data_IF_488366792450
#
_entry.id   IF_488366792450
#
_cell.length_a   1.000
_cell.length_b   1.000
_cell.length_c   1.000
_cell.angle_alpha   90.00
_cell.angle_beta   90.00
_cell.angle_gamma   90.00
#
_symmetry.space_group_name_H-M   'P 1'
#
loop_
_entity.id
_entity.type
_entity.pdbx_description
1 polymer ?
#
# COMPACT_ATOMS: atom_id res chain seq x y z
N UNK A 1 18.77 47.63 23.50
CA UNK A 1 18.81 46.61 22.25
C UNK A 1 18.42 45.24 22.60
N UNK A 2 18.46 44.75 23.90
CA UNK A 2 18.06 43.60 24.89
C UNK A 2 16.50 43.43 23.81
N UNK A 3 15.66 44.41 24.72
CA UNK A 3 14.41 44.18 24.10
C UNK A 3 13.92 43.97 22.75
N UNK A 4 14.79 44.47 21.80
CA UNK A 4 14.28 44.36 20.76
C UNK A 4 15.42 43.08 20.12
N UNK A 5 16.18 42.55 20.72
CA UNK A 5 16.43 41.04 20.63
C UNK A 5 15.68 40.01 20.62
N UNK A 6 14.64 40.42 21.97
CA UNK A 6 14.01 39.24 22.97
C UNK A 6 12.64 39.65 21.83
N UNK A 7 11.87 40.51 21.46
CA UNK A 7 11.50 40.74 20.05
C UNK A 7 11.54 39.52 19.19
N UNK A 8 12.52 39.81 18.52
CA UNK A 8 13.35 38.89 17.21
C UNK A 8 13.05 37.58 18.27
N UNK A 9 13.91 37.18 18.89
CA UNK A 9 13.65 35.72 19.35
C UNK A 9 12.37 34.75 19.07
N UNK A 10 11.36 36.00 20.29
CA UNK A 10 9.87 35.64 20.20
C UNK A 10 9.31 35.26 19.13
N UNK A 11 9.44 36.47 17.90
CA UNK A 11 8.58 35.97 16.55
C UNK A 11 9.36 34.93 15.74
N UNK A 12 10.31 34.77 15.76
CA UNK A 12 11.20 33.14 15.80
C UNK A 12 10.70 31.67 16.28
N UNK A 13 10.32 32.23 17.36
CA UNK A 13 9.71 31.03 17.95
C UNK A 13 8.25 30.89 17.77
N UNK A 14 7.67 31.69 17.72
CA UNK A 14 6.20 31.87 16.82
C UNK A 14 6.37 31.46 15.65
N UNK A 15 7.14 31.55 14.74
CA UNK A 15 7.29 31.49 13.81
C UNK A 15 7.57 29.72 13.51
N UNK A 16 8.48 29.02 14.25
CA UNK A 16 8.75 27.77 14.22
C UNK A 16 7.65 26.88 14.67
N UNK A 17 6.72 27.49 15.65
CA UNK A 17 6.17 27.14 16.40
C UNK A 17 4.73 26.37 15.48
N UNK A 18 4.31 27.63 14.53
CA UNK A 18 3.36 27.77 13.14
C UNK A 18 3.49 26.91 12.36
N UNK A 19 5.03 26.67 11.84
CA UNK A 19 5.57 25.45 10.71
C UNK A 19 5.35 24.17 11.40
N UNK A 20 5.73 23.87 12.62
CA UNK A 20 6.05 22.67 13.61
C UNK A 20 4.14 22.04 13.60
N UNK A 21 3.12 22.98 13.95
CA UNK A 21 1.83 22.61 14.28
C UNK A 21 1.33 22.02 12.54
N UNK A 22 1.36 23.25 11.74
CA UNK A 22 1.32 22.60 10.42
C UNK A 22 1.80 21.21 10.20
N UNK A 23 2.43 21.10 10.60
CA UNK A 23 3.36 19.85 10.05
C UNK A 23 3.06 18.71 10.71
N UNK A 24 2.61 18.61 11.57
CA UNK A 24 1.31 18.03 13.05
C UNK A 24 0.86 17.39 12.35
N UNK A 25 -0.20 18.62 12.11
CA UNK A 25 -1.69 18.03 11.33
C UNK A 25 -1.18 17.77 9.84
N UNK A 26 -0.79 17.75 9.05
CA UNK A 26 -0.49 17.14 7.69
C UNK A 26 0.15 15.54 7.97
N UNK A 27 0.72 15.60 9.24
CA UNK A 27 1.25 13.84 9.57
C UNK A 27 0.47 13.43 10.17
N UNK A 28 -0.66 13.82 11.18
CA UNK A 28 -1.46 13.06 11.30
C UNK A 28 -2.69 12.74 10.39
N UNK A 29 -3.04 13.58 9.60
CA UNK A 29 -3.92 13.22 8.17
C UNK A 29 -3.16 12.11 7.22
N UNK A 30 -2.10 12.36 6.90
CA UNK A 30 -1.55 11.02 6.30
C UNK A 30 -1.30 10.05 7.28
N UNK A 31 -0.83 9.72 8.32
CA UNK A 31 -1.27 8.76 9.40
C UNK A 31 -2.90 8.03 9.25
N UNK A 32 -3.59 8.85 9.35
CA UNK A 32 -5.02 8.27 9.01
C UNK A 32 -5.62 7.67 7.92
N UNK A 33 -4.83 8.52 6.86
CA UNK A 33 -5.17 8.29 5.13
C UNK A 33 -4.19 6.67 5.30
N UNK A 34 -3.31 6.61 5.75
CA UNK A 34 -2.89 5.58 5.84
C UNK A 34 -3.51 4.02 7.00
N UNK A 35 -4.05 4.67 7.89
CA UNK A 35 -4.83 3.47 8.75
C UNK A 35 -6.41 3.10 7.86
N UNK A 36 -6.93 3.89 7.23
CA UNK A 36 -7.91 4.30 6.19
C UNK A 36 -7.46 2.72 5.37
N UNK A 37 -6.90 3.55 4.27
CA UNK A 37 -6.21 2.02 2.86
C UNK A 37 -5.47 0.86 3.46
N UNK A 38 -5.11 0.56 4.89
CA UNK A 38 -4.56 -0.46 5.29
C UNK A 38 -6.20 -1.62 5.85
N UNK A 39 -6.94 -0.83 6.55
CA UNK A 39 -8.29 -1.35 6.78
C UNK A 39 -8.96 -1.99 5.87
N UNK A 40 -9.25 -1.32 4.88
CA UNK A 40 -10.48 -1.51 3.77
C UNK A 40 -10.06 -2.32 2.87
N UNK A 41 -8.44 -1.94 1.89
CA UNK A 41 -7.87 -3.24 1.40
C UNK A 41 -6.88 -3.98 1.40
N UNK A 42 -6.00 -3.18 2.12
CA UNK A 42 -4.40 -4.20 2.43
C UNK A 42 -4.76 -5.65 3.67
N UNK A 43 -5.17 -4.95 4.41
CA UNK A 43 -5.70 -6.21 5.46
C UNK A 43 -6.73 -7.20 4.80
N UNK A 44 -7.15 -7.13 4.22
CA UNK A 44 -8.31 -8.02 3.67
C UNK A 44 -7.66 -8.30 2.60
N UNK A 45 -6.94 -8.02 1.69
CA UNK A 45 -6.11 -8.91 0.75
C UNK A 45 -4.87 -9.03 1.70
N UNK A 46 -4.01 -8.95 2.58
CA UNK A 46 -3.05 -9.92 2.91
C UNK A 46 -3.81 -11.41 3.83
N UNK A 47 -5.13 -11.00 4.65
CA UNK A 47 -5.84 -12.08 4.76
C UNK A 47 -5.85 -13.37 3.56
N UNK A 48 -6.40 -12.52 2.65
CA UNK A 48 -7.07 -13.87 1.41
C UNK A 48 -5.50 -14.39 0.65
N UNK A 49 -4.17 -13.43 0.76
CA UNK A 49 -2.98 -14.04 0.18
C UNK A 49 -2.75 -15.07 1.31
N UNK A 50 -2.62 -14.86 2.42
CA UNK A 50 -2.33 -15.87 3.17
C UNK A 50 -2.95 -16.92 3.00
N UNK A 51 -4.46 -16.60 3.28
CA UNK A 51 -5.33 -18.47 3.53
C UNK A 51 -4.71 -18.92 1.93
N UNK A 52 -4.44 -18.30 1.03
CA UNK A 52 -4.07 -18.85 -0.43
C UNK A 52 -2.72 -19.97 -0.24
N UNK A 53 -1.87 -18.88 0.20
CA UNK A 53 -0.75 -19.26 0.12
C UNK A 53 -0.03 -20.54 1.40
N UNK A 54 -1.69 -20.67 2.78
CA UNK A 54 -1.53 -21.78 3.52
C UNK A 54 -2.03 -23.35 2.67
N UNK A 55 -2.82 -22.63 1.89
CA UNK A 55 -2.83 -24.52 0.93
C UNK A 55 -2.38 -25.03 0.48
N UNK A 56 -1.87 -24.14 -1.00
CA UNK A 56 -1.17 -23.90 -1.94
C UNK A 56 0.46 -24.28 -1.84
N UNK A 57 1.14 -23.91 -1.08
CA UNK A 57 2.83 -23.65 -0.86
C UNK A 57 2.78 -22.76 -1.82
N UNK A 58 2.91 -22.13 -3.16
CA UNK A 58 3.03 -21.16 -4.01
C UNK A 58 1.90 -20.15 -4.49
N UNK A 59 1.60 -19.25 -5.16
CA UNK A 59 0.78 -18.45 -5.81
C UNK A 59 1.23 -19.23 -7.12
N UNK A 60 -0.31 -19.94 -7.45
CA UNK A 60 -0.45 -20.74 -8.69
C UNK A 60 -1.58 -19.24 -9.15
N UNK A 61 -1.06 -18.51 -10.30
CA UNK A 61 -1.98 -17.31 -11.01
C UNK A 61 -3.27 -17.74 -11.80
N UNK A 62 -3.34 -19.01 -11.89
CA UNK A 62 -4.10 -20.00 -12.63
C UNK A 62 -5.39 -20.31 -12.10
N UNK A 63 -4.80 -19.97 -10.51
CA UNK A 63 -6.25 -20.39 -9.41
C UNK A 63 -7.23 -19.57 -9.82
N UNK A 64 -8.09 -19.65 -10.45
CA UNK A 64 -9.39 -18.80 -10.62
C UNK A 64 -10.55 -18.24 -9.71
N UNK A 65 -10.24 -18.93 -8.38
CA UNK A 65 -11.31 -18.62 -7.29
C UNK A 65 -10.20 -17.59 -6.66
N UNK A 66 -9.13 -17.95 -6.26
CA UNK A 66 -7.79 -16.58 -5.47
C UNK A 66 -8.12 -15.49 -6.34
N UNK A 67 -7.67 -15.60 -7.64
CA UNK A 67 -7.63 -14.53 -8.86
C UNK A 67 -9.11 -13.38 -8.60
N UNK A 68 -10.21 -14.22 -8.97
CA UNK A 68 -11.56 -13.34 -8.48
C UNK A 68 -11.68 -12.61 -6.88
N UNK A 69 -11.29 -13.66 -6.03
CA UNK A 69 -11.39 -13.03 -4.95
C UNK A 69 -10.44 -10.91 -4.75
N UNK A 70 -9.43 -11.22 -5.27
CA UNK A 70 -8.70 -10.09 -5.12
C UNK A 70 -9.23 -9.26 -6.05
N UNK A 71 -9.40 -9.58 -7.38
CA UNK A 71 -10.36 -8.49 -8.65
C UNK A 71 -11.31 -7.89 -7.24
N UNK A 72 -12.34 -8.81 -7.35
CA UNK A 72 -13.50 -7.97 -6.38
C UNK A 72 -13.41 -7.32 -5.65
N UNK A 73 -12.30 -7.61 -4.16
CA UNK A 73 -11.63 -6.77 -3.54
C UNK A 73 -10.67 -5.47 -3.64
N UNK A 74 -10.39 -5.33 -4.68
CA UNK A 74 -9.99 -4.53 -5.28
C UNK A 74 -11.06 -3.76 -6.42
N UNK A 75 -11.90 -3.77 -6.87
CA UNK A 75 -12.76 -3.45 -7.31
C UNK A 75 -13.84 -2.24 -6.29
N UNK A 76 -14.49 -3.52 -5.15
CA UNK A 76 -15.42 -3.03 -4.57
C UNK A 76 -14.19 -1.76 -3.44
N UNK A 77 -13.23 -1.82 -3.44
CA UNK A 77 -12.21 -0.46 -3.02
C UNK A 77 -11.20 -0.03 -3.73
N UNK A 78 -11.34 0.54 -4.58
CA UNK A 78 -10.84 0.95 -5.74
C UNK A 78 -9.81 2.03 -5.24
N UNK A 79 -11.01 2.95 -4.38
CA UNK A 79 -10.19 4.66 -4.09
C UNK A 79 -9.00 4.21 -3.25
N UNK A 80 -8.85 3.05 -2.48
CA UNK A 80 -7.57 2.44 -1.53
C UNK A 80 -6.35 2.15 -2.01
N UNK A 81 -6.44 2.15 -3.29
CA UNK A 81 -5.28 1.19 -4.64
C UNK A 81 -4.13 2.41 -4.66
N UNK A 82 -3.17 2.03 -4.46
CA UNK A 82 -1.77 3.08 -4.88
C UNK A 82 -1.82 3.23 -6.66
N UNK A 83 -1.43 4.08 -6.54
CA UNK A 83 -0.90 4.14 -8.38
C UNK A 83 -0.80 3.56 -9.44
N UNK A 84 0.51 2.71 -8.60
CA UNK A 84 1.12 1.53 -9.48
C UNK A 84 0.23 0.43 -9.31
N UNK A 85 -0.09 0.21 -8.22
CA UNK A 85 -1.12 -0.89 -8.10
C UNK A 85 -2.21 -0.98 -9.29
N UNK A 86 -2.85 0.61 -9.70
CA UNK A 86 -3.85 0.69 -10.50
C UNK A 86 -3.38 0.90 -11.47
N UNK A 87 -2.50 1.12 -12.22
CA UNK A 87 -1.83 0.46 -13.22
C UNK A 87 -1.77 -0.28 -13.63
N UNK A 88 -1.55 -1.25 -12.93
CA UNK A 88 -1.53 -2.87 -13.51
C UNK A 88 -2.67 -3.34 -13.57
N UNK A 89 -3.68 -2.95 -12.62
CA UNK A 89 -5.00 -3.73 -12.28
C UNK A 89 -5.66 -3.14 -14.05
N UNK A 90 -5.78 -1.81 -14.45
CA UNK A 90 -6.26 -1.19 -15.83
C UNK A 90 -5.72 -1.50 -16.79
N UNK A 91 -4.51 -2.27 -16.65
CA UNK A 91 -3.42 -2.94 -18.06
C UNK A 91 -3.96 -4.70 -17.93
N UNK A 92 -4.17 -5.25 -16.59
CA UNK A 92 -4.67 -6.54 -16.50
C UNK A 92 -6.60 -6.42 -17.24
N UNK A 93 -6.95 -5.57 -16.93
CA UNK A 93 -8.70 -5.80 -17.82
C UNK A 93 -8.49 -4.94 -19.06
N UNK A 94 -7.41 -4.14 -19.77
CA UNK A 94 -7.08 -3.83 -20.84
C UNK A 94 -6.62 -5.26 -22.02
N UNK A 95 -5.82 -5.75 -20.83
CA UNK A 95 -5.64 -7.09 -21.65
C UNK A 95 -5.93 -8.18 -22.17
N UNK A 96 -6.97 -8.80 -21.03
CA UNK A 96 -8.37 -9.14 -20.97
C UNK A 96 -9.16 -8.87 -22.15
N UNK A 97 -9.45 -7.71 -22.48
CA UNK A 97 -10.20 -7.39 -23.35
C UNK A 97 -9.57 -7.67 -24.89
N UNK A 98 -8.35 -7.55 -24.94
CA UNK A 98 -7.70 -7.68 -26.26
C UNK A 98 -7.02 -9.43 -26.73
N UNK A 99 -7.57 -9.93 -25.55
CA UNK A 99 -7.12 -11.64 -25.90
C UNK A 99 -5.66 -11.67 -26.20
N UNK A 100 -4.98 -10.51 -25.76
CA UNK A 100 -3.29 -11.04 -26.02
C UNK A 100 -2.13 -10.58 -24.68
N UNK A 101 -1.68 -11.82 -24.34
CA UNK A 101 -0.76 -11.94 -23.21
C UNK A 101 -0.92 -12.46 -22.11
N UNK A 102 -0.08 -12.86 -21.44
CA UNK A 102 -0.16 -14.22 -20.46
C UNK A 102 -0.51 -12.91 -18.91
N UNK A 103 -2.08 -13.12 -18.90
CA UNK A 103 -2.28 -12.42 -17.99
C UNK A 103 -2.24 -13.25 -16.80
N UNK A 104 -1.06 -14.15 -16.53
CA UNK A 104 -0.89 -14.38 -15.25
C UNK A 104 0.43 -13.60 -14.52
N UNK A 105 1.26 -13.23 -15.87
CA UNK A 105 2.33 -12.30 -15.52
C UNK A 105 1.63 -10.76 -14.98
N UNK A 106 0.49 -10.59 -15.83
CA UNK A 106 0.38 -8.83 -14.78
C UNK A 106 0.06 -9.20 -13.77
N UNK A 107 -0.73 -10.32 -13.16
CA UNK A 107 -1.63 -10.41 -12.51
C UNK A 107 -0.62 -10.66 -10.81
N UNK A 108 0.33 -11.42 -11.04
CA UNK A 108 1.39 -11.62 -10.63
C UNK A 108 2.42 -9.95 -10.34
N UNK A 109 2.69 -9.30 -11.20
CA UNK A 109 3.12 -8.06 -10.89
C UNK A 109 2.16 -6.86 -10.11
N UNK A 110 0.41 -7.50 -10.16
CA UNK A 110 -0.22 -6.40 -9.44
C UNK A 110 -0.32 -6.81 -7.87
N UNK A 111 -0.03 -7.94 -7.76
CA UNK A 111 -0.04 -8.92 -6.68
C UNK A 111 1.41 -8.36 -5.91
N UNK A 112 2.44 -8.60 -6.26
CA UNK A 112 3.67 -7.60 -6.29
C UNK A 112 4.15 -6.30 -5.80
N UNK A 113 3.05 -5.29 -6.43
CA UNK A 113 2.58 -3.67 -6.42
C UNK A 113 2.18 -3.86 -4.98
N UNK A 114 0.67 -4.61 -4.59
CA UNK A 114 0.04 -4.50 -3.98
C UNK A 114 0.74 -4.47 -2.41
N UNK A 115 1.86 -5.72 -2.54
CA UNK A 115 2.69 -5.95 -1.54
C UNK A 115 3.75 -5.24 -0.82
N UNK A 116 4.12 -4.86 -1.87
CA UNK A 116 5.25 -3.51 -2.00
C UNK A 116 4.37 -2.28 -0.88
N UNK A 117 3.25 -1.48 -1.43
CA UNK A 117 2.63 -0.95 -0.69
C UNK A 117 1.84 -1.06 0.61
N UNK A 118 1.78 -1.88 0.80
CA UNK A 118 1.35 -2.78 2.31
C UNK A 118 2.89 -2.79 2.88
N UNK A 119 3.75 -3.35 2.81
CA UNK A 119 4.96 -2.95 3.47
C UNK A 119 5.18 -1.70 3.39
N UNK A 120 5.45 -0.55 2.81
CA UNK A 120 5.20 0.77 3.36
C UNK A 120 4.30 1.47 3.99
N UNK A 121 2.99 1.10 3.76
CA UNK A 121 1.63 1.54 4.76
C UNK A 121 2.36 1.17 6.33
N UNK A 122 2.56 -0.63 6.08
CA UNK A 122 2.61 -1.59 7.45
C UNK A 122 4.12 -0.39 8.34
N UNK A 123 4.85 -0.34 7.61
CA UNK A 123 6.11 0.38 8.10
C UNK A 123 5.88 2.16 8.48
N UNK A 124 5.07 2.79 7.83
CA UNK A 124 4.62 3.98 8.72
C UNK A 124 3.99 3.70 9.50
N UNK A 125 2.59 2.94 9.80
CA UNK A 125 1.70 2.86 10.57
C UNK A 125 2.30 1.57 11.99
N UNK A 126 3.69 1.74 11.96
CA UNK A 126 4.08 0.29 12.90
C UNK A 126 3.59 -0.86 13.16
N UNK A 127 2.81 -1.26 12.10
CA UNK A 127 2.10 -2.45 11.77
C UNK A 127 3.10 -3.96 11.82
N UNK A 128 2.73 -4.37 11.93
CA UNK A 128 2.98 -6.32 11.87
C UNK A 128 3.80 -6.01 10.41
N UNK A 129 5.13 -6.53 9.83
CA UNK A 129 5.79 -6.82 8.49
C UNK A 129 5.33 -7.67 7.84
N UNK A 130 4.04 -7.85 7.83
CA UNK A 130 3.29 -9.23 6.90
C UNK A 130 3.74 -8.98 5.67
N UNK A 131 3.44 -8.13 5.07
CA UNK A 131 3.99 -8.22 3.57
C UNK A 131 5.39 -8.18 3.44
N UNK A 132 6.13 -7.60 4.45
CA UNK A 132 7.68 -7.82 4.08
C UNK A 132 7.73 -9.72 4.04
N UNK A 133 7.73 -10.15 4.99
CA UNK A 133 7.04 -11.52 5.22
C UNK A 133 7.32 -11.96 3.81
N UNK A 134 5.82 -11.96 3.19
CA UNK A 134 5.11 -12.72 2.15
C UNK A 134 6.14 -12.03 0.74
N UNK A 135 6.89 -10.96 0.52
CA UNK A 135 7.69 -10.63 -0.39
C UNK A 135 8.81 -11.52 -0.52
N UNK A 136 9.40 -12.01 0.99
CA UNK A 136 10.84 -12.44 1.35
C UNK A 136 10.56 -13.99 0.94
N UNK A 137 8.93 -14.46 1.30
CA UNK A 137 8.61 -16.12 0.54
C UNK A 137 8.82 -15.73 -0.93
N UNK A 138 7.87 -14.76 -1.49
CA UNK A 138 8.06 -14.97 -3.56
C UNK A 138 9.29 -14.98 -3.74
N UNK A 139 9.91 -14.23 -3.37
CA UNK A 139 11.91 -14.21 -4.28
C UNK A 139 12.58 -15.28 -3.70
N UNK A 140 12.19 -16.50 -2.85
CA UNK A 140 12.63 -17.64 -2.33
C UNK A 140 12.27 -18.34 -3.14
N UNK A 141 11.54 -18.43 -4.04
CA UNK A 141 10.01 -18.88 -4.46
C UNK A 141 10.51 -19.03 -5.99
N UNK A 142 11.31 -17.43 -6.83
CA UNK A 142 11.65 -17.35 -7.64
C UNK A 142 12.92 -17.99 -7.92
N UNK A 143 13.91 -18.24 -7.34
CA UNK A 143 15.37 -18.99 -7.51
C UNK A 143 14.92 -20.37 -7.89
#
# INVERSE_FOLDING_TARGET
MEHFLTLISQSFITLIAFFLGKWQDRYKYKIEAYKERYLHLYCPFITIYISYIRINEKPKPDNLEFRNKILELIKNNILYLDTNSLAYFQFFFTMIRFKKYDSNKIFLNLIKSMLQECKHIEKNLRYPMKAQLLLSRQNLLDE
#
